data_IF_564368226805
#
_entry.id   IF_564368226805
#
_cell.length_a   1.000
_cell.length_b   1.000
_cell.length_c   1.000
_cell.angle_alpha   90.00
_cell.angle_beta   90.00
_cell.angle_gamma   90.00
#
_symmetry.space_group_name_H-M   'P 1'
#
loop_
_entity.id
_entity.type
_entity.pdbx_description
1 polymer ?
#
# COMPACT_ATOMS: atom_id res chain seq x y z
N UNK A 1 26.10 -47.91 66.55
CA UNK A 1 24.67 -47.77 65.64
C UNK A 1 25.47 -46.12 65.20
N UNK A 2 25.76 -46.95 63.12
CA UNK A 2 26.12 -45.56 62.78
C UNK A 2 25.05 -45.56 61.82
N UNK A 3 24.25 -43.99 61.62
CA UNK A 3 23.34 -44.07 60.64
C UNK A 3 23.88 -43.19 59.48
N UNK A 4 24.11 -43.76 58.30
CA UNK A 4 24.42 -43.16 56.96
C UNK A 4 23.02 -42.76 55.93
N UNK A 5 23.26 -40.89 56.57
CA UNK A 5 22.40 -40.21 55.38
C UNK A 5 23.04 -40.14 53.92
N UNK A 6 22.11 -40.97 53.18
CA UNK A 6 21.97 -40.64 51.88
C UNK A 6 21.45 -39.40 51.26
N UNK A 7 22.49 -38.39 50.51
CA UNK A 7 22.03 -37.39 49.77
C UNK A 7 21.78 -37.71 48.61
N UNK A 8 20.03 -37.63 48.04
CA UNK A 8 19.81 -37.79 46.87
C UNK A 8 19.85 -35.94 46.26
N UNK A 9 20.70 -35.75 45.58
CA UNK A 9 20.83 -34.71 44.23
C UNK A 9 20.55 -35.17 43.09
N UNK A 10 19.13 -34.26 43.05
CA UNK A 10 18.34 -33.77 41.93
C UNK A 10 18.61 -33.39 40.78
N UNK A 11 19.55 -34.03 39.91
CA UNK A 11 19.91 -32.86 38.87
C UNK A 11 18.77 -32.37 38.46
N UNK A 12 18.21 -31.19 38.55
CA UNK A 12 17.55 -30.65 37.55
C UNK A 12 17.90 -29.52 36.33
N UNK A 13 17.82 -30.99 35.25
CA UNK A 13 18.03 -30.38 33.55
C UNK A 13 16.89 -28.85 33.43
N UNK A 14 17.65 -27.71 33.66
CA UNK A 14 16.73 -26.81 32.99
C UNK A 14 16.71 -26.97 31.39
N UNK A 15 15.98 -27.36 30.89
CA UNK A 15 15.97 -27.25 28.68
C UNK A 15 15.72 -25.91 28.88
N UNK A 16 16.69 -24.96 28.51
CA UNK A 16 16.63 -23.68 27.90
C UNK A 16 16.10 -23.88 26.37
N UNK A 17 15.11 -23.73 26.32
CA UNK A 17 14.36 -23.75 24.77
C UNK A 17 15.18 -22.73 23.96
N UNK A 18 15.70 -23.07 23.40
CA UNK A 18 16.65 -21.74 22.19
C UNK A 18 15.33 -21.02 21.44
N UNK A 19 15.05 -20.13 21.85
CA UNK A 19 13.99 -19.28 21.45
C UNK A 19 14.99 -19.21 20.18
N UNK A 20 14.21 -20.03 18.94
CA UNK A 20 15.11 -19.37 17.63
C UNK A 20 14.44 -18.03 17.13
N UNK A 21 15.66 -17.28 16.82
CA UNK A 21 15.21 -15.93 16.17
C UNK A 21 14.42 -16.00 15.20
N UNK A 22 13.26 -14.86 15.34
CA UNK A 22 11.75 -15.38 13.88
C UNK A 22 12.17 -14.44 13.17
N UNK A 23 13.52 -14.72 12.29
CA UNK A 23 14.41 -14.24 11.37
C UNK A 23 13.97 -15.36 10.21
N UNK A 24 13.80 -14.63 9.33
CA UNK A 24 13.20 -15.64 8.02
C UNK A 24 12.23 -16.20 7.70
N UNK A 25 10.91 -16.22 8.23
CA UNK A 25 9.67 -16.75 8.70
C UNK A 25 8.91 -16.89 7.37
N UNK A 26 8.90 -15.45 6.88
CA UNK A 26 8.19 -15.37 5.17
C UNK A 26 8.29 -16.15 4.71
N UNK A 27 9.70 -15.60 4.13
CA UNK A 27 10.35 -17.20 2.79
C UNK A 27 9.58 -18.54 3.03
N UNK A 28 9.97 -18.75 3.90
CA UNK A 28 9.71 -20.55 3.85
C UNK A 28 8.43 -20.49 4.03
N UNK A 29 7.93 -19.87 4.81
CA UNK A 29 6.18 -19.71 4.80
C UNK A 29 5.81 -19.80 3.34
N UNK A 30 5.65 -18.86 2.35
CA UNK A 30 5.89 -18.49 0.67
C UNK A 30 6.37 -19.81 0.24
N UNK A 31 7.64 -20.63 0.46
CA UNK A 31 8.07 -21.50 -0.41
C UNK A 31 7.44 -22.69 -0.09
N UNK A 32 6.99 -23.05 0.99
CA UNK A 32 6.31 -24.46 1.60
C UNK A 32 4.84 -24.25 1.52
N UNK A 33 3.96 -23.35 0.95
CA UNK A 33 3.27 -23.06 0.15
C UNK A 33 2.65 -22.88 -0.91
N UNK A 34 3.83 -22.82 -1.68
CA UNK A 34 3.69 -22.47 -3.09
C UNK A 34 3.51 -21.93 -3.83
N UNK A 35 2.64 -20.61 -3.09
CA UNK A 35 2.43 -19.54 -3.68
C UNK A 35 2.77 -18.12 -2.82
N UNK A 36 2.43 -17.35 -3.39
CA UNK A 36 3.03 -15.93 -2.70
C UNK A 36 1.46 -15.06 -2.61
N UNK A 37 1.68 -14.37 -1.01
CA UNK A 37 0.13 -13.90 -1.35
C UNK A 37 0.16 -12.48 -1.30
N UNK A 38 0.09 -11.89 -2.19
CA UNK A 38 -0.04 -10.24 -2.80
C UNK A 38 -1.40 -9.40 -2.41
N UNK A 39 -0.58 -8.74 -1.29
CA UNK A 39 -1.67 -7.09 -1.32
C UNK A 39 -2.24 -6.32 -2.00
N UNK A 40 -3.01 -6.20 -2.84
CA UNK A 40 -3.16 -5.27 -3.77
C UNK A 40 -4.32 -4.22 -3.78
N UNK A 41 -4.54 -3.02 -4.48
CA UNK A 41 -5.87 -2.20 -4.31
C UNK A 41 -7.04 -2.92 -5.28
N UNK A 42 -8.16 -2.36 -4.50
CA UNK A 42 -9.31 -3.00 -5.30
C UNK A 42 -9.59 -2.64 -6.60
N UNK A 43 -8.68 -2.29 -7.32
CA UNK A 43 -8.87 -1.96 -9.02
C UNK A 43 -8.79 -0.35 -9.26
N UNK A 44 -7.11 -0.50 -9.33
CA UNK A 44 -6.56 1.26 -9.78
C UNK A 44 -5.68 0.98 -10.79
N UNK A 45 -6.25 1.64 -12.06
CA UNK A 45 -5.69 1.61 -12.93
C UNK A 45 -3.84 1.83 -13.76
N UNK A 46 -3.24 0.59 -14.15
CA UNK A 46 -1.68 1.38 -13.79
C UNK A 46 -1.31 0.44 -12.95
N UNK A 47 -2.09 0.47 -11.34
CA UNK A 47 -1.11 -0.16 -10.37
C UNK A 47 -1.46 -1.62 -9.93
N UNK A 48 -2.47 -1.76 -9.85
CA UNK A 48 -3.47 -2.85 -9.94
C UNK A 48 -4.93 -3.06 -9.84
N UNK A 49 -5.23 -3.79 -11.40
CA UNK A 49 -6.39 -3.56 -11.90
C UNK A 49 -6.52 -5.04 -12.30
N UNK A 50 -7.77 -5.56 -11.69
CA UNK A 50 -8.28 -6.82 -12.80
C UNK A 50 -9.12 -6.45 -13.71
N UNK A 51 -8.65 -7.21 -15.30
CA UNK A 51 -9.59 -7.40 -16.25
C UNK A 51 -11.07 -8.01 -15.80
N UNK A 52 -11.81 -7.83 -17.04
CA UNK A 52 -13.08 -8.75 -16.74
C UNK A 52 -12.95 -10.14 -16.94
N UNK A 53 -11.86 -10.76 -16.85
CA UNK A 53 -11.19 -12.31 -16.59
C UNK A 53 -11.17 -12.35 -15.21
N UNK A 54 -10.59 -11.50 -14.62
CA UNK A 54 -10.05 -11.32 -13.51
C UNK A 54 -8.67 -11.25 -13.26
N UNK A 55 -7.93 -11.22 -14.26
CA UNK A 55 -6.63 -11.11 -14.48
C UNK A 55 -6.30 -10.17 -14.05
N UNK A 56 -5.60 -9.82 -12.82
CA UNK A 56 -4.62 -8.76 -12.46
C UNK A 56 -3.59 -8.15 -13.43
N UNK A 57 -3.35 -6.18 -13.64
CA UNK A 57 -2.03 -6.14 -14.44
C UNK A 57 -1.47 -4.54 -13.73
N UNK A 58 -0.87 -4.10 -13.95
CA UNK A 58 -0.12 -3.00 -13.75
C UNK A 58 0.93 -3.15 -12.58
N UNK A 59 1.84 -1.78 -12.04
CA UNK A 59 2.93 -1.73 -11.76
C UNK A 59 3.20 -2.51 -10.79
N UNK A 60 2.03 -2.12 -9.57
CA UNK A 60 1.94 -3.19 -8.39
C UNK A 60 1.84 -5.02 -8.57
N UNK A 61 1.19 -5.04 -9.74
CA UNK A 61 0.78 -6.68 -9.72
C UNK A 61 1.90 -7.33 -10.44
N UNK A 62 2.94 -6.55 -11.37
CA UNK A 62 4.77 -6.82 -11.84
C UNK A 62 5.71 -7.22 -10.95
N UNK A 63 5.20 -6.40 -9.64
CA UNK A 63 6.68 -6.27 -8.85
C UNK A 63 6.27 -7.71 -8.01
N UNK A 64 4.53 -7.98 -7.81
CA UNK A 64 4.19 -9.47 -7.02
C UNK A 64 4.42 -10.62 -7.92
N UNK A 65 4.90 -10.10 -9.28
CA UNK A 65 4.65 -11.54 -10.23
C UNK A 65 6.33 -11.66 -10.23
N UNK A 66 7.17 -10.33 -10.20
CA UNK A 66 8.71 -10.58 -10.22
C UNK A 66 9.11 -11.34 -9.31
N UNK A 67 8.73 -11.13 -7.72
CA UNK A 67 8.74 -11.73 -6.81
C UNK A 67 8.51 -12.88 -6.02
N UNK A 68 7.69 -13.51 -7.06
CA UNK A 68 7.06 -15.03 -7.21
C UNK A 68 7.64 -15.49 -8.38
N UNK A 69 7.83 -15.00 -9.44
CA UNK A 69 9.99 -15.11 -10.13
C UNK A 69 10.72 -16.36 -9.80
N UNK A 70 11.40 -14.90 -8.66
CA UNK A 70 12.14 -15.16 -8.18
C UNK A 70 12.54 -16.21 -7.21
N UNK A 71 11.24 -16.61 -6.45
CA UNK A 71 11.36 -17.63 -5.00
C UNK A 71 11.05 -18.97 -6.39
N UNK A 72 10.16 -18.90 -7.09
CA UNK A 72 9.41 -20.21 -7.59
C UNK A 72 9.93 -20.43 -9.33
N UNK A 73 10.89 -19.45 -9.86
CA UNK A 73 11.18 -19.38 -11.36
C UNK A 73 9.60 -20.08 -12.34
N UNK A 74 8.46 -19.22 -11.59
CA UNK A 74 7.47 -19.16 -12.16
C UNK A 74 6.43 -17.62 -11.60
N UNK A 75 6.59 -16.65 -12.36
CA UNK A 75 5.54 -15.50 -12.62
C UNK A 75 4.06 -15.72 -11.45
N UNK A 76 3.55 -17.09 -12.27
CA UNK A 76 1.78 -17.08 -11.70
C UNK A 76 1.78 -17.74 -10.83
N UNK A 77 2.40 -18.06 -9.70
CA UNK A 77 2.38 -18.34 -8.20
C UNK A 77 2.29 -17.29 -7.82
N UNK A 78 0.90 -16.15 -7.69
CA UNK A 78 0.89 -15.38 -6.88
C UNK A 78 -0.40 -15.48 -6.65
N UNK A 79 -1.05 -15.59 -5.39
CA UNK A 79 -2.63 -14.93 -5.12
C UNK A 79 -2.44 -13.72 -4.89
N UNK A 80 -3.77 -12.69 -5.68
CA UNK A 80 -3.96 -11.04 -5.35
C UNK A 80 -4.71 -11.44 -4.13
N UNK A 81 -5.01 -10.04 -3.27
CA UNK A 81 -5.54 -9.96 -2.25
C UNK A 81 -6.07 -8.71 -2.31
N UNK A 82 -7.43 -8.36 -2.39
CA UNK A 82 -7.98 -6.92 -2.90
C UNK A 82 -8.08 -6.58 -1.44
N UNK A 83 -7.43 -5.30 -0.62
CA UNK A 83 -7.77 -4.59 0.10
C UNK A 83 -7.76 -3.14 0.23
N UNK A 84 -8.61 -2.72 1.10
CA UNK A 84 -9.10 -1.26 1.11
C UNK A 84 -7.85 -0.36 2.35
N UNK A 85 -7.69 0.72 1.77
CA UNK A 85 -6.90 1.98 1.92
C UNK A 85 -6.73 1.40 4.02
N UNK A 86 -7.99 1.10 4.60
CA UNK A 86 -8.33 1.26 5.77
C UNK A 86 -7.65 -0.06 6.26
N UNK A 87 -7.57 -1.19 5.91
CA UNK A 87 -7.47 -2.43 6.07
C UNK A 87 -5.96 -3.06 5.76
N UNK A 88 -5.45 -2.79 4.90
CA UNK A 88 -3.94 -2.87 4.08
C UNK A 88 -3.46 -3.49 5.48
N UNK A 89 -2.75 -2.56 5.99
CA UNK A 89 -1.82 -2.75 7.15
C UNK A 89 -2.30 -4.10 8.21
N UNK A 90 -3.12 -3.50 8.55
CA UNK A 90 -3.90 -4.75 9.52
C UNK A 90 -3.60 -5.99 8.67
N UNK A 91 -4.21 -6.13 7.64
CA UNK A 91 -3.78 -7.44 6.77
C UNK A 91 -2.49 -8.25 6.33
N UNK A 92 -1.34 -6.72 6.62
CA UNK A 92 -0.14 -7.30 6.39
C UNK A 92 0.51 -7.67 7.75
N UNK A 93 0.12 -7.22 8.78
CA UNK A 93 0.25 -7.58 10.23
C UNK A 93 -0.10 -8.77 10.52
N UNK A 94 -1.48 -9.01 10.47
CA UNK A 94 -1.94 -10.02 10.60
C UNK A 94 -1.65 -11.92 9.54
N UNK A 95 -0.98 -11.53 9.50
CA UNK A 95 -0.38 -12.13 8.10
C UNK A 95 -1.42 -13.01 6.59
N UNK A 96 -2.51 -12.12 6.79
CA UNK A 96 -3.83 -12.63 5.72
C UNK A 96 -2.88 -12.44 4.38
N UNK A 97 -1.67 -11.66 4.48
CA UNK A 97 -0.86 -11.32 3.38
C UNK A 97 0.77 -11.25 3.24
N UNK A 98 1.33 -11.46 2.81
CA UNK A 98 3.32 -11.85 2.72
C UNK A 98 3.62 -10.13 2.50
N UNK A 99 3.16 -9.68 1.57
CA UNK A 99 3.96 -8.02 1.32
C UNK A 99 2.41 -7.08 0.78
N UNK A 100 2.73 -6.07 0.93
CA UNK A 100 1.53 -5.34 0.37
C UNK A 100 2.43 -4.61 -1.18
N UNK A 101 2.05 -4.61 -2.34
CA UNK A 101 2.55 -3.81 -3.44
C UNK A 101 1.12 -3.24 -3.62
N UNK A 102 0.71 -2.04 -3.35
CA UNK A 102 -0.56 -1.57 -2.99
C UNK A 102 -0.56 0.61 -3.46
N UNK A 103 0.22 1.00 -4.04
CA UNK A 103 0.33 2.21 -3.87
C UNK A 103 0.06 2.84 -2.47
N UNK A 104 1.22 2.48 -1.57
CA UNK A 104 1.20 2.79 -0.35
C UNK A 104 2.29 3.54 -0.39
N UNK A 105 2.74 4.47 0.44
CA UNK A 105 2.76 6.21 0.96
C UNK A 105 4.02 5.65 1.78
N UNK A 106 5.11 5.66 1.68
CA UNK A 106 6.24 5.38 2.72
C UNK A 106 6.42 7.22 3.60
N UNK A 107 5.79 6.93 4.88
CA UNK A 107 5.59 7.86 5.50
C UNK A 107 6.39 7.38 7.32
N UNK A 108 7.31 8.88 7.56
CA UNK A 108 7.64 7.86 8.99
C UNK A 108 6.74 7.20 10.18
N UNK A 109 5.57 7.92 10.11
CA UNK A 109 4.29 7.17 11.24
C UNK A 109 4.14 5.92 10.68
N UNK A 110 4.36 5.45 9.22
CA UNK A 110 3.97 3.84 8.61
C UNK A 110 5.20 3.07 9.21
N UNK A 111 6.23 3.64 8.70
CA UNK A 111 7.28 2.78 8.75
C UNK A 111 8.04 2.48 10.81
N UNK A 112 7.64 3.75 11.13
CA UNK A 112 8.25 3.65 12.64
C UNK A 112 7.06 2.96 13.93
N UNK A 113 6.16 3.47 13.65
CA UNK A 113 5.14 3.26 14.74
C UNK A 113 4.04 2.00 13.84
N UNK A 114 3.75 1.73 13.19
CA UNK A 114 3.02 0.42 12.36
C UNK A 114 3.65 -1.10 12.07
N UNK A 115 5.04 -0.78 12.82
CA UNK A 115 5.99 -1.97 12.50
C UNK A 115 6.31 -2.66 11.27
N UNK A 116 6.13 -1.95 10.36
CA UNK A 116 6.62 -1.85 8.98
C UNK A 116 7.80 -1.84 8.19
N UNK A 117 8.29 -2.57 7.33
CA UNK A 117 9.45 -2.07 6.77
C UNK A 117 8.80 -1.67 5.00
N UNK A 118 9.53 -0.18 4.70
CA UNK A 118 9.23 -0.11 3.38
C UNK A 118 10.58 -0.68 2.13
N UNK A 119 10.14 -1.59 1.51
CA UNK A 119 11.33 -1.92 0.73
C UNK A 119 12.06 -1.35 -0.15
N UNK A 120 11.58 -0.19 -0.91
CA UNK A 120 11.91 0.60 -2.15
C UNK A 120 11.02 1.50 -2.49
N UNK A 121 11.19 2.42 -3.34
CA UNK A 121 9.95 2.98 -4.10
C UNK A 121 9.87 2.68 -5.47
N UNK A 122 8.62 2.41 -5.91
CA UNK A 122 8.33 1.58 -7.17
C UNK A 122 7.37 3.26 -8.18
N UNK A 123 7.07 4.17 -7.52
CA UNK A 123 6.63 5.57 -8.19
C UNK A 123 6.64 6.30 -7.10
N UNK A 124 7.13 7.55 -7.88
CA UNK A 124 7.19 9.18 -6.89
C UNK A 124 5.71 9.53 -7.43
N UNK A 125 4.75 9.81 -6.50
CA UNK A 125 3.49 10.51 -6.97
C UNK A 125 3.48 11.68 -5.89
N UNK A 126 2.39 12.55 -6.17
CA UNK A 126 2.07 13.57 -5.01
C UNK A 126 0.37 13.75 -4.74
N UNK A 127 0.02 14.17 -4.13
CA UNK A 127 -1.57 14.46 -4.05
C UNK A 127 -1.89 15.24 -4.77
N UNK A 128 -3.37 15.30 -5.57
CA UNK A 128 -3.76 16.60 -6.54
C UNK A 128 -5.48 17.02 -5.97
N UNK A 129 -5.88 17.90 -6.63
CA UNK A 129 -7.40 17.83 -6.70
C UNK A 129 -8.12 17.69 -7.96
N UNK A 130 -9.39 16.86 -7.88
CA UNK A 130 -9.99 16.98 -9.19
C UNK A 130 -11.24 17.44 -9.22
N UNK A 131 -11.45 18.03 -9.85
CA UNK A 131 -13.19 18.98 -10.48
C UNK A 131 -13.56 19.39 -11.06
N UNK A 132 -15.02 18.97 -11.89
CA UNK A 132 -15.73 19.63 -12.54
C UNK A 132 -15.35 20.81 -13.82
N UNK A 133 -14.88 20.55 -14.92
CA UNK A 133 -14.84 21.89 -15.41
C UNK A 133 -16.00 22.74 -15.64
N UNK A 134 -17.24 22.72 -15.78
CA UNK A 134 -18.04 23.42 -15.34
C UNK A 134 -18.26 24.43 -13.72
N UNK A 135 -17.40 23.75 -12.91
CA UNK A 135 -17.28 24.53 -11.77
C UNK A 135 -16.33 26.00 -12.02
N UNK A 136 -15.08 25.88 -13.37
CA UNK A 136 -14.72 26.80 -13.66
C UNK A 136 -13.34 27.00 -12.72
N UNK A 137 -13.37 26.53 -12.03
CA UNK A 137 -12.29 26.22 -10.96
C UNK A 137 -10.45 25.94 -12.06
N UNK A 138 -9.21 26.94 -11.52
CA UNK A 138 -8.30 26.29 -12.23
C UNK A 138 -7.10 25.99 -11.35
N UNK A 139 -7.34 26.58 -9.89
CA UNK A 139 -6.15 26.19 -9.16
C UNK A 139 -6.68 25.61 -8.01
N UNK A 140 -6.13 25.43 -6.61
CA UNK A 140 -6.56 24.45 -5.69
C UNK A 140 -6.73 25.79 -4.54
N UNK A 141 -5.84 27.01 -4.92
CA UNK A 141 -6.32 28.24 -4.12
C UNK A 141 -7.84 28.82 -3.99
N UNK A 142 -8.15 28.31 -5.32
CA UNK A 142 -9.77 28.18 -5.01
C UNK A 142 -10.88 27.75 -4.57
N UNK A 143 -10.51 26.91 -4.10
CA UNK A 143 -11.05 25.10 -3.21
C UNK A 143 -11.60 25.72 -1.90
N UNK A 144 -12.02 26.91 -1.61
CA UNK A 144 -12.24 27.53 -0.09
C UNK A 144 -13.79 27.41 -0.25
N UNK A 145 -14.14 26.55 0.77
CA UNK A 145 -15.22 26.02 1.17
C UNK A 145 -16.00 24.96 0.73
N UNK A 146 -14.98 24.85 -0.19
CA UNK A 146 -15.84 23.88 -1.13
C UNK A 146 -15.97 21.99 -0.15
N UNK A 147 -17.01 21.02 -1.15
CA UNK A 147 -17.14 19.82 -0.60
C UNK A 147 -15.84 19.04 -1.15
N UNK A 148 -15.46 17.97 -0.20
CA UNK A 148 -13.53 17.14 -0.70
C UNK A 148 -14.16 16.06 -0.45
N UNK A 149 -14.47 14.74 -1.49
CA UNK A 149 -14.20 13.67 -1.41
C UNK A 149 -13.45 12.96 -0.55
N UNK A 150 -12.76 11.97 -0.08
CA UNK A 150 -11.40 11.87 0.38
C UNK A 150 -11.90 10.40 0.85
N UNK A 151 -11.08 9.13 0.39
CA UNK A 151 -10.72 7.98 1.24
C UNK A 151 -9.91 7.98 2.50
N UNK A 152 -10.85 7.43 3.77
CA UNK A 152 -10.21 6.67 4.45
C UNK A 152 -9.08 6.39 4.70
N UNK A 153 -7.75 6.24 6.09
CA UNK A 153 -7.07 5.52 5.87
C UNK A 153 -5.98 5.83 5.20
N UNK A 154 -6.30 6.80 4.35
CA UNK A 154 -4.76 7.40 3.60
C UNK A 154 -3.71 8.70 3.83
N UNK A 155 -3.04 8.95 3.83
CA UNK A 155 -2.45 10.12 3.61
C UNK A 155 -2.92 11.34 2.97
N UNK A 156 -4.01 11.05 2.40
CA UNK A 156 -4.70 12.23 1.45
C UNK A 156 -5.59 13.10 2.99
N UNK A 157 -6.32 12.44 3.89
CA UNK A 157 -6.99 13.20 4.69
C UNK A 157 -6.25 14.18 5.41
N UNK A 158 -4.78 13.65 6.01
CA UNK A 158 -3.96 14.78 6.27
C UNK A 158 -3.50 15.87 5.57
N UNK A 159 -3.12 15.55 4.51
CA UNK A 159 -2.63 16.49 3.51
C UNK A 159 -3.42 17.61 3.27
N UNK A 160 -4.77 16.90 3.07
CA UNK A 160 -5.90 18.01 2.46
C UNK A 160 -6.24 18.79 3.84
N UNK A 161 -6.42 18.59 5.01
CA UNK A 161 -6.46 19.18 5.79
C UNK A 161 -4.97 20.57 6.17
N UNK A 162 -3.95 19.85 6.34
CA UNK A 162 -2.97 20.55 6.33
C UNK A 162 -2.90 21.86 5.37
N UNK A 163 -3.39 21.44 3.80
CA UNK A 163 -2.86 22.26 2.83
C UNK A 163 -3.70 23.37 2.98
N UNK A 164 -5.39 23.17 3.10
CA UNK A 164 -6.33 24.11 3.39
C UNK A 164 -6.10 25.18 4.85
N UNK A 165 -5.72 24.41 6.08
CA UNK A 165 -5.19 25.13 7.20
C UNK A 165 -4.30 25.89 6.58
N UNK A 166 -2.87 25.73 6.08
CA UNK A 166 -2.08 26.35 5.62
C UNK A 166 -1.99 27.75 4.80
N UNK A 167 -2.87 27.47 3.48
CA UNK A 167 -3.69 28.66 2.93
C UNK A 167 -4.59 29.05 3.77
N UNK A 168 -4.79 29.09 4.79
CA UNK A 168 -6.06 30.04 5.38
C UNK A 168 -7.61 29.56 4.93
N UNK A 169 -7.81 28.56 4.31
CA UNK A 169 -8.56 27.72 3.47
C UNK A 169 -9.71 26.69 4.17
N UNK A 170 -11.12 27.42 4.16
CA UNK A 170 -12.17 26.30 4.47
C UNK A 170 -12.31 25.25 3.66
N UNK A 171 -12.50 23.77 4.23
CA UNK A 171 -13.23 23.04 3.44
C UNK A 171 -14.11 22.00 4.01
N UNK A 172 -15.19 21.36 3.18
CA UNK A 172 -15.92 20.37 4.21
C UNK A 172 -15.52 19.17 3.44
N UNK A 173 -14.77 18.03 4.67
CA UNK A 173 -14.69 16.77 4.41
C UNK A 173 -15.45 15.68 4.51
N UNK A 174 -15.94 14.99 2.70
CA UNK A 174 -16.66 13.99 3.28
C UNK A 174 -16.09 12.54 2.70
N UNK A 175 -15.91 11.96 3.89
CA UNK A 175 -15.32 10.74 4.12
C UNK A 175 -15.56 9.57 3.34
N UNK A 176 -15.22 8.38 2.89
CA UNK A 176 -15.58 7.13 2.33
C UNK A 176 -14.68 6.09 2.77
N UNK A 177 -15.13 4.76 2.47
CA UNK A 177 -14.53 3.57 3.51
C UNK A 177 -13.48 3.07 2.42
N UNK A 178 -14.27 3.30 0.66
CA UNK A 178 -13.54 2.47 -0.33
C UNK A 178 -13.28 3.65 -1.60
N UNK A 179 -12.66 3.15 -2.60
CA UNK A 179 -12.67 4.13 -3.99
C UNK A 179 -13.26 4.64 -4.74
N UNK A 180 -14.43 3.35 -4.35
CA UNK A 180 -15.23 3.08 -5.57
C UNK A 180 -16.64 4.48 -4.56
N UNK A 181 -16.62 3.87 -3.24
CA UNK A 181 -17.66 4.85 -2.57
C UNK A 181 -17.08 6.75 -3.09
N UNK A 182 -16.20 6.90 -2.78
CA UNK A 182 -15.40 7.97 -3.41
C UNK A 182 -16.20 8.56 -4.63
N UNK A 183 -15.28 7.87 -5.38
CA UNK A 183 -15.33 7.58 -6.99
C UNK A 183 -17.32 8.17 -7.06
N UNK A 184 -18.04 7.37 -6.47
CA UNK A 184 -19.44 7.49 -6.80
C UNK A 184 -20.21 8.61 -6.74
N UNK A 185 -19.65 9.15 -5.13
CA UNK A 185 -20.44 10.33 -4.02
C UNK A 185 -19.99 11.81 -5.10
N UNK A 186 -18.74 11.63 -5.46
CA UNK A 186 -18.07 12.87 -6.71
C UNK A 186 -18.78 12.67 -7.66
N UNK A 187 -18.83 11.65 -8.40
CA UNK A 187 -19.93 11.38 -9.94
C UNK A 187 -21.08 11.80 -9.71
N UNK A 188 -22.07 11.59 -8.36
CA UNK A 188 -23.28 12.02 -8.43
C UNK A 188 -23.43 13.31 -7.82
N UNK A 189 -22.30 14.04 -7.35
CA UNK A 189 -22.59 15.17 -7.54
C UNK A 189 -22.37 15.66 -6.17
N UNK A 190 -22.37 14.97 -4.73
CA UNK A 190 -22.31 14.93 -3.21
C UNK A 190 -21.03 15.33 -2.65
N UNK A 191 -20.20 15.47 -3.76
CA UNK A 191 -19.09 16.46 -3.23
C UNK A 191 -18.96 17.42 -4.49
N UNK A 192 -18.04 18.31 -4.10
CA UNK A 192 -17.91 19.09 -5.38
C UNK A 192 -16.39 18.88 -5.94
N UNK A 193 -15.29 18.69 -5.30
CA UNK A 193 -13.85 18.29 -5.51
C UNK A 193 -13.94 16.40 -4.83
N UNK A 194 -12.84 16.24 -5.77
CA UNK A 194 -12.25 14.43 -5.24
C UNK A 194 -10.96 14.94 -5.38
N UNK A 195 -10.20 14.11 -3.99
CA UNK A 195 -8.79 14.44 -3.81
C UNK A 195 -8.34 13.14 -3.63
N UNK A 196 -6.93 12.54 -4.48
CA UNK A 196 -6.29 11.59 -3.99
C UNK A 196 -4.56 12.04 -4.84
N UNK A 197 -3.83 11.05 -4.58
CA UNK A 197 -2.78 11.05 -5.44
C UNK A 197 -3.25 11.27 -6.91
N UNK A 198 -1.99 12.18 -7.76
CA UNK A 198 -2.56 12.31 -8.77
C UNK A 198 -2.60 11.17 -10.18
N UNK A 199 -1.82 10.26 -10.19
CA UNK A 199 -1.84 8.86 -10.47
C UNK A 199 -3.46 8.39 -10.56
N UNK A 200 -3.50 8.79 -9.20
CA UNK A 200 -5.15 7.50 -8.61
C UNK A 200 -6.09 8.50 -9.13
N UNK A 201 -5.98 10.02 -8.90
CA UNK A 201 -7.23 10.78 -10.20
C UNK A 201 -6.97 10.38 -11.41
N UNK A 202 -6.01 9.99 -11.95
CA UNK A 202 -5.99 9.73 -13.51
C UNK A 202 -6.97 8.75 -13.77
N UNK A 203 -6.86 7.50 -12.78
CA UNK A 203 -6.99 6.48 -12.86
C UNK A 203 -9.19 6.48 -12.64
N UNK A 204 -9.21 7.13 -11.29
CA UNK A 204 -10.48 7.30 -11.33
C UNK A 204 -11.58 8.09 -11.85
N UNK A 205 -10.71 9.17 -13.18
CA UNK A 205 -11.33 9.62 -13.48
C UNK A 205 -11.93 8.97 -14.94
N UNK A 206 -11.25 7.80 -15.17
CA UNK A 206 -12.00 6.84 -16.17
C UNK A 206 -12.94 6.29 -16.11
N UNK A 207 -13.43 6.23 -14.70
CA UNK A 207 -14.53 5.40 -14.19
C UNK A 207 -15.72 6.17 -13.97
N UNK A 208 -15.56 7.56 -14.27
CA UNK A 208 -16.67 8.79 -14.36
C UNK A 208 -17.59 8.45 -15.28
N UNK A 209 -18.78 8.58 -15.40
CA UNK A 209 -19.94 8.96 -16.87
C UNK A 209 -18.97 9.97 -17.55
N UNK A 210 -18.64 10.82 -17.14
CA UNK A 210 -18.28 11.64 -18.10
C UNK A 210 -16.63 11.91 -18.25
N UNK A 211 -15.88 11.29 -18.25
CA UNK A 211 -14.14 11.54 -18.00
C UNK A 211 -13.72 12.95 -18.19
N UNK A 212 -14.02 13.29 -19.64
CA UNK A 212 -13.93 14.38 -19.96
C UNK A 212 -14.44 16.02 -19.46
N UNK A 213 -15.24 15.99 -19.10
CA UNK A 213 -15.97 16.95 -18.00
C UNK A 213 -15.07 17.19 -16.73
N UNK A 214 -14.38 16.54 -16.49
CA UNK A 214 -13.31 16.67 -15.08
C UNK A 214 -12.01 17.05 -15.47
N UNK A 215 -11.65 17.71 -14.65
CA UNK A 215 -9.85 18.49 -14.83
C UNK A 215 -9.32 17.97 -13.17
N UNK A 216 -7.68 17.58 -13.65
CA UNK A 216 -6.82 17.38 -12.24
C UNK A 216 -6.37 18.85 -12.30
N UNK A 217 -6.44 19.58 -11.30
CA UNK A 217 -6.12 20.62 -10.84
C UNK A 217 -4.17 20.86 -10.88
N UNK A 218 -3.30 21.73 -11.26
CA UNK A 218 -2.31 21.12 -11.86
C UNK A 218 -0.96 21.70 -10.08
N UNK A 219 -1.53 21.93 -9.35
CA UNK A 219 -0.90 21.53 -8.08
C UNK A 219 -0.84 20.30 -6.98
N UNK A 220 0.44 19.74 -7.09
CA UNK A 220 0.59 18.70 -6.26
C UNK A 220 1.06 19.29 -4.81
N UNK A 221 0.71 18.89 -4.07
CA UNK A 221 0.34 19.77 -2.76
C UNK A 221 0.82 18.57 -1.14
N UNK A 222 1.22 17.20 -2.00
CA UNK A 222 2.51 16.65 -0.50
C UNK A 222 3.66 15.87 -1.47
N UNK A 223 4.23 14.85 -1.10
CA UNK A 223 5.47 14.16 -1.79
C UNK A 223 4.60 12.42 -1.28
N UNK A 224 4.42 12.00 -2.39
CA UNK A 224 4.24 10.17 -1.85
C UNK A 224 4.92 9.30 -2.72
N UNK A 225 6.29 9.33 -2.35
CA UNK A 225 6.64 8.12 -2.21
C UNK A 225 6.68 6.72 -2.08
N UNK A 226 5.71 5.69 -3.16
CA UNK A 226 5.15 4.49 -3.03
C UNK A 226 6.05 3.54 -3.02
N UNK A 227 5.86 2.44 -2.53
CA UNK A 227 6.96 1.06 -2.75
C UNK A 227 6.17 0.13 -2.04
N UNK A 228 6.59 -1.16 -2.08
CA UNK A 228 5.70 -2.18 -1.56
C UNK A 228 6.73 -2.43 0.06
N UNK A 229 5.38 -2.88 0.90
CA UNK A 229 5.63 -2.82 1.94
C UNK A 229 5.21 -4.07 2.81
N UNK A 230 6.73 -5.01 3.54
CA UNK A 230 6.46 -6.17 4.39
C UNK A 230 6.34 -6.14 6.03
N UNK A 231 6.55 -6.72 6.90
CA UNK A 231 6.33 -6.58 7.95
C UNK A 231 7.55 -6.69 8.56
N UNK A 232 7.78 -5.45 9.55
CA UNK A 232 9.65 -5.31 10.76
C UNK A 232 9.89 -6.92 10.56
N UNK A 233 10.99 -6.59 10.89
CA UNK A 233 11.83 -7.54 11.41
C UNK A 233 12.58 -8.78 10.69
N UNK A 234 11.76 -9.05 9.06
CA UNK A 234 12.11 -9.75 8.45
C UNK A 234 13.04 -9.67 7.55
N UNK A 235 14.10 -9.30 7.94
CA UNK A 235 15.61 -8.75 6.99
C UNK A 235 15.65 -9.62 5.37
N UNK A 236 15.50 -11.06 6.09
CA UNK A 236 15.55 -11.98 4.16
C UNK A 236 14.51 -11.45 3.47
N UNK A 237 13.13 -11.75 4.16
CA UNK A 237 12.17 -11.26 3.31
C UNK A 237 12.45 -9.99 2.78
N UNK A 238 12.48 -8.76 3.44
CA UNK A 238 12.36 -7.24 3.21
C UNK A 238 13.85 -7.61 1.70
N UNK A 239 14.49 -8.26 1.99
CA UNK A 239 15.79 -8.22 1.09
C UNK A 239 15.22 -8.85 -0.59
N UNK A 240 14.49 -10.36 -0.32
CA UNK A 240 14.00 -10.52 -1.31
C UNK A 240 13.02 -9.49 -2.53
N UNK A 241 12.09 -8.91 -1.71
CA UNK A 241 11.29 -7.86 -2.18
C UNK A 241 12.10 -6.64 -2.26
N UNK A 242 12.84 -6.59 -1.87
CA UNK A 242 14.07 -4.85 -2.14
C UNK A 242 14.41 -5.49 -3.34
N UNK A 243 15.26 -6.71 -3.72
CA UNK A 243 16.21 -7.17 -4.68
C UNK A 243 15.35 -7.17 -5.90
N UNK A 244 14.24 -7.75 -5.87
CA UNK A 244 13.02 -7.82 -6.57
C UNK A 244 12.74 -6.89 -7.50
N UNK A 245 12.46 -5.82 -6.86
CA UNK A 245 12.12 -4.35 -7.26
C UNK A 245 13.39 -3.88 -8.34
N UNK A 246 14.62 -3.82 -7.32
CA UNK A 246 15.90 -3.42 -7.91
C UNK A 246 15.94 -3.86 -9.49
N UNK A 247 16.01 -5.44 -9.19
CA UNK A 247 16.10 -5.62 -10.35
C UNK A 247 15.38 -5.70 -12.01
N UNK A 248 13.83 -5.53 -10.80
CA UNK A 248 13.08 -4.43 -12.30
C UNK A 248 13.40 -3.24 -12.87
N UNK A 249 13.84 -2.32 -11.69
CA UNK A 249 14.19 -1.21 -12.27
C UNK A 249 15.50 -1.38 -13.16
N UNK A 250 16.40 -1.95 -12.97
CA UNK A 250 18.09 -2.58 -13.95
C UNK A 250 17.91 -3.00 -15.04
N UNK A 251 16.77 -3.78 -15.20
CA UNK A 251 15.89 -4.39 -16.47
C UNK A 251 15.53 -3.48 -17.37
N UNK A 252 14.72 -2.41 -17.02
CA UNK A 252 13.84 -1.52 -17.56
C UNK A 252 15.24 -0.25 -17.59
N UNK A 253 16.00 0.15 -17.15
CA UNK A 253 17.22 0.57 -17.29
C UNK A 253 18.44 0.27 -18.47
N UNK A 254 18.11 -1.19 -18.88
CA UNK A 254 19.20 -1.93 -19.49
C UNK A 254 18.10 -2.25 -21.03
N UNK A 255 17.02 -1.90 -21.34
CA UNK A 255 16.03 -2.38 -22.34
C UNK A 255 15.45 -3.73 -21.91
N UNK A 256 15.69 -4.17 -20.97
CA UNK A 256 14.96 -5.37 -20.92
C UNK A 256 13.46 -5.76 -20.54
N UNK A 257 12.59 -6.28 -21.37
CA UNK A 257 11.02 -6.06 -21.04
C UNK A 257 10.80 -7.74 -21.01
#
# INVERSE_FOLDING_TARGET
>A
MTTKLAILASAAVLGVALAQPAAAQTLREVQQRGQLVCGVSQGLAGFSNPDAQGRWTGLDVDVCRAIAAAIFDDPARVRFVPLSSANRFTALQSREVDLLARNSTWTLSRDTQLGLDFTGINYYDGQAFMVRRSARVSSAMELGGASVCIQTGTTTELNAADFFRANNLRFEPVVFATADETNKAYDSGRCDVFTTDASGLYAERLKLATPNDHVVLPEIISKEPLGPVVRHGDSEWGDVVRWSLNMMIAAEELGIT
#
